data_IF_898341637735
#
_entry.id   IF_898341637735
#
_cell.length_a   1.000
_cell.length_b   1.000
_cell.length_c   1.000
_cell.angle_alpha   90.00
_cell.angle_beta   90.00
_cell.angle_gamma   90.00
#
_symmetry.space_group_name_H-M   'P 1'
#
loop_
_entity.id
_entity.type
_entity.pdbx_description
1 polymer ?
#
# COMPACT_ATOMS: atom_id res chain seq x y z
N UNK A 1 -11.78 -8.87 11.52
CA UNK A 1 -11.50 -8.10 12.65
C UNK A 1 -11.70 -6.58 11.65
N UNK A 2 -12.10 -5.60 12.26
CA UNK A 2 -12.22 -4.20 11.45
C UNK A 2 -11.00 -3.82 12.21
N UNK A 3 -9.87 -3.13 11.83
CA UNK A 3 -8.82 -2.43 12.44
C UNK A 3 -9.43 -1.00 13.18
N UNK A 4 -9.17 -0.92 14.26
CA UNK A 4 -9.32 0.99 14.96
C UNK A 4 -9.30 2.13 14.53
N UNK A 5 -8.58 2.35 13.24
CA UNK A 5 -8.17 2.78 12.32
C UNK A 5 -9.71 3.35 11.26
N UNK A 6 -9.97 1.85 11.21
CA UNK A 6 -11.09 1.85 9.91
C UNK A 6 -12.27 2.68 10.01
N UNK A 7 -12.56 3.49 9.29
CA UNK A 7 -14.25 3.62 9.61
C UNK A 7 -15.21 3.50 8.23
N UNK A 8 -14.95 2.46 7.65
CA UNK A 8 -15.99 2.30 6.61
C UNK A 8 -17.25 2.16 7.33
N UNK A 9 -18.17 2.03 6.97
CA UNK A 9 -19.64 1.43 7.31
C UNK A 9 -20.12 0.66 6.65
N UNK A 10 -21.40 -0.55 6.81
CA UNK A 10 -22.13 -0.76 5.57
C UNK A 10 -22.79 -0.08 4.71
N UNK A 11 -23.50 1.50 5.57
CA UNK A 11 -23.76 2.49 5.19
C UNK A 11 -23.29 2.86 4.05
N UNK A 12 -21.95 3.56 3.95
CA UNK A 12 -20.66 3.95 3.14
C UNK A 12 -20.57 2.84 2.12
N UNK A 13 -20.74 1.52 2.38
CA UNK A 13 -19.88 0.56 1.49
C UNK A 13 -21.69 0.55 0.72
N UNK A 14 -22.56 0.57 0.90
CA UNK A 14 -23.84 0.85 0.06
C UNK A 14 -23.75 2.23 -0.60
N UNK A 15 -23.25 3.22 -0.23
CA UNK A 15 -23.74 4.38 -0.61
C UNK A 15 -22.63 4.30 -2.17
N UNK A 16 -21.73 3.71 -1.91
CA UNK A 16 -20.27 3.80 -2.87
C UNK A 16 -20.85 2.44 -3.67
N UNK A 17 -20.97 1.16 -3.76
CA UNK A 17 -21.61 0.54 -4.72
C UNK A 17 -23.18 0.64 -5.58
N UNK A 18 -23.81 1.71 -4.63
CA UNK A 18 -24.44 2.48 -5.36
C UNK A 18 -24.35 3.26 -6.39
N UNK A 19 -22.96 4.09 -6.52
CA UNK A 19 -22.96 4.92 -7.53
C UNK A 19 -22.44 4.03 -9.18
N UNK A 20 -22.46 5.02 -9.69
CA UNK A 20 -22.18 4.47 -10.99
C UNK A 20 -20.86 4.80 -11.68
N UNK A 21 -20.18 4.04 -12.32
CA UNK A 21 -18.53 4.25 -13.09
C UNK A 21 -18.71 5.40 -13.57
N UNK A 22 -18.19 6.65 -13.60
CA UNK A 22 -18.13 7.55 -14.72
C UNK A 22 -16.60 8.04 -14.78
N UNK A 23 -16.32 8.77 -15.92
CA UNK A 23 -15.24 9.51 -16.01
C UNK A 23 -14.81 10.51 -14.88
N UNK A 24 -13.85 10.53 -14.51
CA UNK A 24 -13.65 11.09 -13.31
C UNK A 24 -13.76 10.73 -12.05
N UNK A 25 -14.73 9.89 -11.76
CA UNK A 25 -15.37 9.48 -10.97
C UNK A 25 -16.56 10.38 -10.25
N UNK A 26 -17.04 10.81 -11.18
CA UNK A 26 -17.87 12.39 -10.93
C UNK A 26 -19.28 11.84 -10.43
N UNK A 27 -19.95 10.80 -10.66
CA UNK A 27 -21.11 10.41 -9.89
C UNK A 27 -20.89 10.20 -8.99
N UNK A 28 -19.50 9.15 -8.38
CA UNK A 28 -19.40 8.85 -7.20
C UNK A 28 -18.85 10.01 -6.26
N UNK A 29 -17.96 10.80 -6.37
CA UNK A 29 -18.13 11.81 -5.58
C UNK A 29 -19.28 12.77 -5.07
N UNK A 30 -20.24 12.69 -6.53
CA UNK A 30 -21.41 13.33 -6.08
C UNK A 30 -22.19 12.70 -4.88
N UNK A 31 -22.33 11.07 -5.09
CA UNK A 31 -22.98 10.37 -4.47
C UNK A 31 -22.05 9.97 -2.75
N UNK A 32 -20.87 10.34 -2.77
CA UNK A 32 -20.31 10.81 -1.28
C UNK A 32 -20.76 12.00 -0.66
N UNK A 33 -20.93 13.10 -1.58
CA UNK A 33 -20.72 14.64 -1.04
C UNK A 33 -22.37 14.52 -0.42
N UNK A 34 -23.21 13.92 -1.48
CA UNK A 34 -24.90 14.07 -0.90
C UNK A 34 -25.56 13.07 0.32
N UNK A 35 -24.78 11.90 0.25
CA UNK A 35 -25.22 10.97 1.17
C UNK A 35 -24.53 10.10 2.32
N UNK A 36 -23.38 10.73 2.17
CA UNK A 36 -22.62 10.77 3.54
C UNK A 36 -21.74 11.34 4.08
N UNK A 37 -20.63 11.82 5.04
CA UNK A 37 -20.15 12.89 6.18
C UNK A 37 -18.93 13.01 4.83
N UNK A 38 -18.44 12.57 3.87
CA UNK A 38 -17.37 12.33 2.86
C UNK A 38 -17.49 13.37 2.11
N UNK A 39 -17.90 14.83 2.41
CA UNK A 39 -18.86 16.26 1.61
C UNK A 39 -17.92 16.64 0.39
N UNK A 40 -16.42 16.75 0.88
CA UNK A 40 -15.03 17.27 0.09
C UNK A 40 -14.37 16.26 -0.38
N UNK A 41 -14.10 14.77 -0.20
CA UNK A 41 -14.20 13.84 -0.88
C UNK A 41 -13.34 14.61 -2.05
N UNK A 42 -12.20 14.12 -2.34
CA UNK A 42 -11.47 14.36 -3.54
C UNK A 42 -10.74 13.37 -4.12
N UNK A 43 -10.62 12.82 -5.79
CA UNK A 43 -10.15 11.93 -6.45
C UNK A 43 -8.54 12.43 -6.48
N UNK A 44 -7.38 11.29 -6.06
CA UNK A 44 -6.11 11.70 -5.86
C UNK A 44 -5.23 10.77 -6.73
N UNK A 45 -5.87 9.16 -6.92
CA UNK A 45 -5.16 8.41 -7.83
C UNK A 45 -5.48 6.99 -8.15
N UNK A 46 -4.88 6.22 -8.84
CA UNK A 46 -5.29 4.84 -8.97
C UNK A 46 -4.17 3.91 -8.79
N UNK A 47 -4.29 2.72 -8.47
CA UNK A 47 -3.09 1.63 -8.71
C UNK A 47 -3.93 0.55 -9.68
N UNK A 48 -3.27 0.23 -10.48
CA UNK A 48 -3.12 -1.26 -11.45
C UNK A 48 -2.30 -2.10 -11.60
N UNK A 49 -2.16 -2.44 -9.77
CA UNK A 49 -1.48 -3.24 -9.40
C UNK A 49 -1.71 -5.10 -8.66
N UNK A 50 -3.10 -5.01 -8.41
CA UNK A 50 -3.82 -6.30 -8.46
C UNK A 50 -4.01 -7.18 -9.91
N UNK A 51 -3.34 -7.95 -9.46
CA UNK A 51 -3.92 -9.32 -10.41
C UNK A 51 -5.79 -9.91 -10.93
N UNK A 52 -6.08 -10.14 -11.92
CA UNK A 52 -7.73 -10.41 -12.06
C UNK A 52 -7.46 -11.48 -11.00
N UNK A 53 -8.79 -12.07 -10.05
CA UNK A 53 -9.10 -12.71 -9.22
C UNK A 53 -10.50 -13.45 -9.70
N UNK A 54 -10.85 -14.70 -8.73
CA UNK A 54 -11.97 -15.40 -9.56
C UNK A 54 -13.12 -15.16 -9.04
N UNK A 55 -13.75 -14.50 -9.70
CA UNK A 55 -15.02 -14.21 -9.34
C UNK A 55 -16.12 -15.52 -9.00
N UNK A 56 -17.51 -16.01 -9.89
CA UNK A 56 -18.24 -17.25 -9.23
C UNK A 56 -17.97 -17.96 -10.20
N UNK A 57 -19.05 -19.47 -10.30
CA UNK A 57 -18.71 -20.27 -11.14
C UNK A 57 -19.77 -20.08 -11.88
N UNK A 58 -19.91 -20.86 -12.96
CA UNK A 58 -21.04 -21.17 -13.93
C UNK A 58 -20.98 -22.64 -14.53
N UNK A 59 -22.33 -23.21 -15.07
CA UNK A 59 -22.33 -23.91 -15.69
C UNK A 59 -21.90 -24.12 -17.24
N UNK A 60 -21.93 -25.12 -18.01
CA UNK A 60 -21.71 -24.79 -19.48
C UNK A 60 -22.32 -23.97 -20.43
N UNK A 61 -23.71 -24.19 -19.68
CA UNK A 61 -24.91 -23.27 -20.14
C UNK A 61 -24.51 -21.47 -19.82
N UNK A 62 -24.24 -21.40 -18.86
CA UNK A 62 -23.41 -19.83 -18.56
C UNK A 62 -24.68 -19.17 -17.43
N UNK A 63 -25.55 -20.89 -16.74
CA UNK A 63 -26.06 -20.55 -15.72
C UNK A 63 -25.60 -20.58 -13.95
N UNK A 64 -25.17 -19.28 -13.51
CA UNK A 64 -24.64 -19.35 -12.28
C UNK A 64 -24.55 -20.65 -10.89
N UNK A 65 -23.94 -20.81 -10.63
CA UNK A 65 -23.98 -21.94 -9.82
C UNK A 65 -23.31 -21.99 -8.75
N UNK A 66 -22.01 -20.93 -8.65
CA UNK A 66 -21.49 -20.38 -7.38
C UNK A 66 -20.91 -18.83 -7.42
N UNK A 67 -21.88 -18.16 -6.50
CA UNK A 67 -21.42 -16.80 -6.33
C UNK A 67 -19.71 -16.36 -6.10
N UNK A 68 -19.19 -16.79 -5.52
CA UNK A 68 -17.15 -17.53 -5.13
C UNK A 68 -16.88 -18.59 -5.66
N UNK A 69 -15.71 -18.65 -6.34
CA UNK A 69 -15.20 -19.10 -6.84
C UNK A 69 -14.55 -20.25 -5.26
N UNK A 70 -13.53 -19.35 -4.59
CA UNK A 70 -13.14 -20.24 -3.35
C UNK A 70 -14.28 -20.82 -2.43
N UNK A 71 -15.35 -20.16 -2.28
CA UNK A 71 -16.74 -20.87 -1.51
C UNK A 71 -17.22 -21.97 -1.97
N UNK A 72 -17.28 -21.98 -3.28
CA UNK A 72 -17.58 -23.12 -4.21
C UNK A 72 -16.53 -23.87 -4.12
N UNK A 73 -15.38 -24.30 -3.96
CA UNK A 73 -14.44 -24.51 -4.45
C UNK A 73 -14.31 -25.32 -2.89
N UNK A 74 -14.41 -24.56 -1.50
CA UNK A 74 -14.49 -25.15 -0.34
C UNK A 74 -15.51 -26.22 -0.10
N UNK A 75 -16.82 -25.98 -0.26
CA UNK A 75 -18.10 -26.92 -0.64
C UNK A 75 -17.67 -28.08 -1.19
N UNK A 76 -17.10 -28.01 -2.17
CA UNK A 76 -16.89 -29.32 -3.30
C UNK A 76 -15.94 -30.04 -2.85
N UNK A 77 -14.58 -29.61 -2.10
CA UNK A 77 -13.84 -30.47 -1.26
C UNK A 77 -14.61 -30.75 0.28
N UNK A 78 -15.03 -30.15 0.52
CA UNK A 78 -16.14 -31.22 1.96
C UNK A 78 -17.02 -32.10 1.37
N UNK A 79 -17.63 -31.77 0.52
CA UNK A 79 -18.79 -32.72 -0.34
C UNK A 79 -17.95 -34.03 -0.63
N UNK A 80 -16.89 -34.11 -0.85
CA UNK A 80 -15.77 -35.16 -1.23
C UNK A 80 -14.62 -35.63 -0.27
N UNK A 81 -15.63 -35.56 1.24
CA UNK A 81 -14.55 -36.05 1.96
C UNK A 81 -13.05 -35.11 2.24
N UNK A 82 -12.61 -34.20 1.54
CA UNK A 82 -11.25 -33.54 1.57
C UNK A 82 -10.75 -34.26 0.32
N UNK A 83 -11.47 -35.27 -0.46
CA UNK A 83 -10.50 -35.67 -1.69
C UNK A 83 -10.29 -34.65 -2.74
N UNK A 84 -9.36 -34.05 -2.89
CA UNK A 84 -9.43 -33.14 -3.79
C UNK A 84 -9.26 -33.81 -5.30
N UNK A 85 -8.62 -34.58 -5.59
CA UNK A 85 -8.58 -35.33 -6.27
C UNK A 85 -9.89 -36.27 -7.32
N UNK A 86 -10.81 -36.24 -6.36
CA UNK A 86 -12.14 -36.99 -6.36
C UNK A 86 -13.34 -35.50 -6.91
N UNK A 87 -13.21 -34.11 -6.53
CA UNK A 87 -13.43 -33.20 -6.83
C UNK A 87 -13.07 -32.71 -8.43
N UNK A 88 -11.88 -32.81 -8.55
CA UNK A 88 -11.44 -32.41 -10.19
C UNK A 88 -12.07 -33.53 -10.90
N UNK A 89 -11.98 -34.97 -10.75
CA UNK A 89 -12.14 -36.31 -11.37
C UNK A 89 -13.98 -36.09 -12.25
N UNK A 90 -14.42 -35.07 -10.79
CA UNK A 90 -16.20 -35.05 -10.91
C UNK A 90 -16.53 -34.34 -11.60
N UNK A 91 -15.52 -33.12 -11.77
CA UNK A 91 -16.39 -31.46 -12.30
C UNK A 91 -15.34 -31.76 -13.71
N UNK A 92 -14.47 -31.90 -13.89
CA UNK A 92 -13.36 -31.55 -15.05
C UNK A 92 -13.88 -31.89 -16.00
N UNK A 93 -14.89 -32.65 -16.50
CA UNK A 93 -15.54 -32.67 -18.04
C UNK A 93 -16.82 -31.95 -17.94
N UNK A 94 -17.49 -31.46 -16.70
CA UNK A 94 -18.49 -30.49 -16.89
C UNK A 94 -18.61 -29.54 -17.39
N UNK A 95 -17.74 -28.75 -18.30
CA UNK A 95 -17.50 -27.84 -18.97
C UNK A 95 -17.66 -26.35 -18.26
N UNK A 96 -17.35 -26.94 -16.88
CA UNK A 96 -17.68 -25.05 -15.95
C UNK A 96 -16.99 -23.61 -16.58
N UNK A 97 -17.46 -22.93 -16.11
CA UNK A 97 -16.72 -21.46 -16.61
C UNK A 97 -16.96 -21.26 -15.30
N UNK A 98 -15.10 -20.39 -15.77
CA UNK A 98 -14.53 -19.22 -14.24
C UNK A 98 -15.22 -17.85 -14.82
N UNK A 99 -15.54 -16.79 -14.07
CA UNK A 99 -15.40 -15.43 -14.33
C UNK A 99 -14.17 -14.80 -13.55
N UNK A 100 -13.79 -13.46 -14.03
CA UNK A 100 -12.66 -13.09 -13.41
C UNK A 100 -13.25 -11.77 -13.12
N UNK A 101 -12.44 -10.97 -12.21
CA UNK A 101 -12.77 -9.72 -11.84
C UNK A 101 -11.44 -9.03 -11.77
N UNK A 102 -11.48 -7.90 -12.46
CA UNK A 102 -10.29 -7.50 -13.02
C UNK A 102 -10.69 -5.73 -12.27
N UNK A 103 -9.78 -5.70 -11.11
CA UNK A 103 -9.83 -4.83 -10.02
C UNK A 103 -8.94 -3.43 -10.10
N UNK A 104 -9.50 -2.28 -10.36
CA UNK A 104 -8.50 -0.76 -9.97
C UNK A 104 -9.16 -0.45 -8.79
N UNK A 105 -7.65 -0.08 -8.28
CA UNK A 105 -7.44 0.64 -6.66
C UNK A 105 -7.97 2.08 -7.02
N UNK A 106 -8.38 3.03 -6.36
CA UNK A 106 -8.79 4.13 -6.23
C UNK A 106 -9.11 4.90 -4.91
N UNK A 107 -7.89 5.85 -5.14
CA UNK A 107 -7.80 6.83 -3.53
C UNK A 107 -8.09 8.10 -3.76
N UNK A 108 -8.76 8.19 -2.57
CA UNK A 108 -9.29 9.46 -2.69
C UNK A 108 -9.55 9.99 -1.21
N UNK A 109 -8.88 11.40 -0.68
CA UNK A 109 -9.29 12.02 0.61
C UNK A 109 -10.08 13.00 0.73
N UNK A 110 -10.84 12.84 1.98
CA UNK A 110 -11.63 13.40 2.63
C UNK A 110 -10.73 15.01 3.70
N UNK A 111 -10.57 15.69 2.92
CA UNK A 111 -9.29 16.47 3.96
C UNK A 111 -10.37 17.46 4.75
N UNK A 112 -9.96 17.33 6.25
CA UNK A 112 -10.79 18.19 7.06
C UNK A 112 -9.88 19.81 7.61
N UNK A 113 -9.03 19.83 7.24
CA UNK A 113 -8.26 21.23 7.32
C UNK A 113 -7.87 20.99 8.51
N UNK A 114 -6.67 21.70 8.50
CA UNK A 114 -5.95 21.91 10.18
C UNK A 114 -4.67 20.97 9.97
N UNK A 115 -4.44 20.12 11.19
CA UNK A 115 -3.12 19.34 11.02
C UNK A 115 -3.12 18.28 9.77
N UNK A 116 -2.42 18.10 9.21
CA UNK A 116 -1.81 17.56 7.92
C UNK A 116 -2.14 16.11 7.79
N UNK A 117 -2.37 15.32 8.82
CA UNK A 117 -3.44 13.86 9.07
C UNK A 117 -4.63 14.27 9.39
N UNK A 118 -5.29 15.37 8.99
CA UNK A 118 -6.46 15.12 9.73
C UNK A 118 -7.31 15.36 8.34
N UNK A 119 -7.02 13.97 7.47
CA UNK A 119 -8.23 13.17 6.52
C UNK A 119 -8.44 11.70 6.61
N UNK A 120 -9.20 11.60 6.12
CA UNK A 120 -9.74 9.78 5.73
C UNK A 120 -9.88 10.12 3.95
N UNK A 121 -8.74 8.48 4.29
CA UNK A 121 -8.59 8.33 3.19
C UNK A 121 -9.22 7.01 2.56
N UNK A 122 -10.51 7.24 1.33
CA UNK A 122 -10.95 6.01 1.13
C UNK A 122 -10.14 5.32 -0.28
N UNK A 123 -10.14 4.08 0.13
CA UNK A 123 -9.92 3.19 -0.78
C UNK A 123 -10.86 2.45 -1.63
N UNK A 124 -11.28 2.73 -2.97
CA UNK A 124 -12.26 2.12 -3.67
C UNK A 124 -11.57 1.46 -4.77
N UNK A 125 -12.06 0.29 -4.87
CA UNK A 125 -12.13 -0.73 -6.08
C UNK A 125 -13.17 -0.33 -7.61
N UNK A 126 -12.42 0.03 -8.54
CA UNK A 126 -13.30 0.21 -9.92
C UNK A 126 -13.42 -1.44 -10.06
N UNK A 127 -14.36 -2.37 -10.60
CA UNK A 127 -14.46 -3.78 -11.01
C UNK A 127 -15.11 -4.09 -12.31
N UNK A 128 -14.65 -4.46 -13.30
CA UNK A 128 -15.16 -5.64 -14.34
C UNK A 128 -15.39 -6.42 -14.04
N UNK A 129 -15.88 -7.65 -14.56
CA UNK A 129 -16.71 -9.23 -14.31
C UNK A 129 -16.51 -9.52 -15.80
N UNK A 130 -15.72 -10.65 -16.09
CA UNK A 130 -16.17 -11.48 -17.34
C UNK A 130 -15.98 -13.33 -17.17
N UNK A 131 -16.40 -13.47 -17.87
CA UNK A 131 -16.08 -15.41 -18.10
C UNK A 131 -14.91 -14.85 -18.63
N UNK A 132 -14.27 -15.43 -18.49
CA UNK A 132 -12.51 -15.53 -19.10
C UNK A 132 -12.01 -17.39 -19.29
N UNK A 133 -12.58 -18.33 -18.58
CA UNK A 133 -11.95 -19.58 -18.68
C UNK A 133 -12.73 -20.82 -18.48
N UNK A 134 -12.77 -21.78 -18.48
CA UNK A 134 -13.49 -22.90 -18.22
C UNK A 134 -12.58 -23.36 -16.75
N UNK A 135 -13.26 -23.46 -16.04
CA UNK A 135 -12.92 -24.10 -14.46
C UNK A 135 -11.53 -24.74 -14.09
N UNK A 136 -11.56 -25.79 -14.85
CA UNK A 136 -11.24 -27.04 -14.50
C UNK A 136 -10.12 -27.10 -15.72
N UNK A 137 -8.80 -27.37 -15.75
CA UNK A 137 -8.13 -28.18 -16.92
C UNK A 137 -8.23 -29.88 -17.12
N UNK A 138 -8.68 -30.00 -17.95
CA UNK A 138 -8.85 -31.40 -19.00
C UNK A 138 -7.65 -32.68 -18.78
N UNK A 139 -6.26 -31.84 -18.55
CA UNK A 139 -5.10 -32.73 -18.60
C UNK A 139 -4.41 -32.64 -17.32
N UNK A 140 -4.97 -34.39 -17.49
CA UNK A 140 -4.57 -35.17 -16.31
C UNK A 140 -3.10 -35.37 -15.35
N UNK A 141 -1.83 -35.05 -16.27
CA UNK A 141 -0.76 -34.29 -15.83
C UNK A 141 -0.88 -33.26 -14.91
N UNK A 142 -2.10 -32.35 -15.04
CA UNK A 142 -2.44 -30.75 -14.24
C UNK A 142 -3.07 -31.71 -12.85
N UNK A 143 -3.17 -32.72 -12.25
CA UNK A 143 -4.43 -33.14 -11.43
C UNK A 143 -4.13 -32.63 -10.10
N UNK A 144 -4.93 -31.90 -9.51
CA UNK A 144 -4.91 -31.30 -7.70
C UNK A 144 -4.33 -32.42 -7.33
N UNK A 145 -3.38 -31.95 -5.94
CA UNK A 145 -2.98 -32.75 -5.43
C UNK A 145 -2.92 -32.57 -4.19
N UNK A 146 -3.34 -31.06 -3.39
CA UNK A 146 -3.86 -30.52 -2.08
C UNK A 146 -4.93 -29.32 -2.78
N UNK A 147 -5.81 -29.39 -1.25
CA UNK A 147 -6.75 -28.06 -1.27
C UNK A 147 -6.43 -26.51 -1.44
N UNK A 148 -4.85 -26.80 -1.39
CA UNK A 148 -4.56 -25.13 -1.74
C UNK A 148 -4.07 -24.68 -3.56
N UNK A 149 -4.29 -26.02 -4.49
CA UNK A 149 -4.02 -26.35 -5.57
C UNK A 149 -4.95 -26.05 -6.22
N UNK A 150 -6.54 -26.17 -5.44
CA UNK A 150 -7.62 -25.49 -6.05
C UNK A 150 -8.58 -24.33 -5.07
N UNK A 151 -7.43 -23.73 -4.47
CA UNK A 151 -7.55 -22.10 -4.14
C UNK A 151 -6.79 -21.28 -4.26
N UNK A 152 -5.68 -22.05 -5.02
CA UNK A 152 -4.53 -20.86 -4.98
C UNK A 152 -4.84 -21.07 -6.99
N UNK A 153 -5.38 -19.42 -7.60
CA UNK A 153 -5.49 -18.99 -9.03
C UNK A 153 -4.30 -18.99 -9.85
N UNK A 154 -3.95 -20.23 -10.16
CA UNK A 154 -3.03 -20.27 -11.59
C UNK A 154 -2.99 -21.71 -11.84
N UNK A 155 -2.56 -22.88 -11.56
CA UNK A 155 -2.02 -23.82 -12.39
C UNK A 155 -2.79 -24.73 -12.92
N UNK A 156 -4.32 -24.93 -12.00
CA UNK A 156 -5.41 -25.78 -12.10
C UNK A 156 -6.46 -25.08 -12.95
N UNK A 157 -6.85 -24.25 -13.55
CA UNK A 157 -7.60 -23.71 -14.07
C UNK A 157 -7.24 -24.44 -15.62
N UNK A 158 -8.60 -24.49 -16.09
CA UNK A 158 -9.07 -24.68 -17.39
C UNK A 158 -8.44 -23.43 -18.50
N UNK A 159 -8.49 -23.97 -19.75
CA UNK A 159 -8.13 -22.61 -20.79
C UNK A 159 -9.14 -21.54 -20.91
N UNK A 160 -7.98 -20.97 -20.92
CA UNK A 160 -8.46 -19.34 -21.96
C UNK A 160 -9.74 -19.49 -22.85
N UNK A 161 -10.91 -18.60 -22.54
CA UNK A 161 -11.96 -18.16 -23.93
C UNK A 161 -12.06 -17.05 -24.28
N UNK A 162 -12.76 -16.67 -25.52
CA UNK A 162 -13.06 -15.32 -25.54
C UNK A 162 -14.02 -14.83 -24.33
N UNK A 163 -13.46 -13.92 -23.43
CA UNK A 163 -13.92 -12.77 -22.29
C UNK A 163 -15.81 -12.40 -22.52
N UNK A 164 -16.36 -13.03 -22.00
CA UNK A 164 -17.74 -12.77 -21.85
C UNK A 164 -17.95 -12.16 -20.55
N UNK A 165 -18.40 -10.24 -20.92
CA UNK A 165 -18.78 -9.59 -19.84
C UNK A 165 -20.09 -9.76 -19.04
N UNK A 166 -19.60 -9.76 -17.97
CA UNK A 166 -21.04 -10.55 -17.52
C UNK A 166 -21.85 -8.89 -16.24
N UNK A 167 -21.66 -7.70 -16.93
CA UNK A 167 -22.28 -6.64 -16.45
C UNK A 167 -21.39 -5.27 -16.56
N UNK A 168 -22.15 -3.94 -16.19
CA UNK A 168 -21.27 -2.81 -16.06
C UNK A 168 -19.93 -2.98 -15.05
N UNK A 169 -18.98 -1.72 -15.06
CA UNK A 169 -18.18 -1.89 -14.42
C UNK A 169 -18.61 -0.92 -12.66
N UNK A 170 -18.49 -1.32 -11.82
CA UNK A 170 -19.00 -1.14 -10.52
C UNK A 170 -17.83 -1.05 -9.50
N UNK A 171 -18.46 0.01 -8.64
CA UNK A 171 -17.64 0.54 -7.41
C UNK A 171 -17.84 -0.75 -5.58
N UNK A 172 -16.36 -1.17 -5.70
CA UNK A 172 -16.19 -1.54 -4.23
C UNK A 172 -15.72 -1.00 -3.07
N UNK A 173 -15.91 -0.71 -1.83
CA UNK A 173 -15.57 0.17 -1.19
C UNK A 173 -14.40 -1.08 -0.83
N UNK A 174 -13.28 -0.64 -0.40
CA UNK A 174 -11.97 -1.34 0.30
C UNK A 174 -11.99 -1.26 1.37
N UNK A 175 -11.39 0.11 1.94
CA UNK A 175 -11.70 0.37 3.19
C UNK A 175 -12.22 1.92 3.58
N UNK A 176 -11.87 2.79 4.67
CA UNK A 176 -12.10 4.07 4.81
C UNK A 176 -11.40 4.19 5.97
N UNK A 177 -9.54 4.82 6.00
CA UNK A 177 -8.85 5.17 6.95
C UNK A 177 -8.91 6.60 7.33
N UNK A 178 -8.96 6.59 8.80
CA UNK A 178 -8.70 7.82 9.38
C UNK A 178 -7.17 7.92 9.81
N UNK A 179 -6.30 9.12 9.00
CA UNK A 179 -5.32 9.06 9.15
C UNK A 179 -4.58 9.78 10.57
N UNK A 180 -5.43 10.17 11.07
CA UNK A 180 -4.93 10.76 12.61
C UNK A 180 -5.16 9.82 13.75
N UNK A 181 -6.32 8.76 13.56
CA UNK A 181 -6.59 7.35 14.30
C UNK A 181 -5.64 6.42 13.87
N UNK A 182 -5.12 6.55 12.76
CA UNK A 182 -3.82 5.58 12.25
C UNK A 182 -2.85 5.89 12.61
N UNK A 183 -2.10 7.45 12.35
CA UNK A 183 -0.81 7.70 13.20
C UNK A 183 -0.75 7.47 14.55
N UNK A 184 -1.51 7.74 15.14
CA UNK A 184 -1.57 7.37 16.88
C UNK A 184 -1.78 5.95 17.30
N UNK A 185 -2.29 5.23 16.51
CA UNK A 185 -2.42 3.82 16.70
C UNK A 185 -0.91 3.13 16.27
N UNK A 186 -0.15 3.65 15.21
CA UNK A 186 0.97 3.22 14.93
C UNK A 186 2.37 3.80 15.87
N UNK A 187 1.90 4.93 16.46
CA UNK A 187 2.96 5.57 17.62
C UNK A 187 2.35 4.43 18.73
N UNK A 188 1.60 4.20 19.35
CA UNK A 188 1.60 3.57 20.32
C UNK A 188 2.23 2.10 19.97
N UNK A 189 2.07 1.17 18.68
CA UNK A 189 2.34 0.30 18.19
C UNK A 189 3.84 0.25 18.18
N UNK A 190 4.94 1.36 17.77
CA UNK A 190 6.35 1.89 18.06
C UNK A 190 6.26 2.21 19.00
N UNK A 191 6.03 2.39 20.07
CA UNK A 191 6.65 3.02 21.33
C UNK A 191 6.29 1.15 22.18
N UNK A 192 5.53 0.73 21.63
CA UNK A 192 5.75 -0.38 22.37
C UNK A 192 6.70 -1.71 21.68
N UNK A 193 6.96 -1.89 20.35
CA UNK A 193 8.50 -1.95 19.79
C UNK A 193 9.09 -2.04 20.43
N UNK A 194 9.72 -0.35 20.98
CA UNK A 194 10.71 0.53 21.20
C UNK A 194 11.08 -0.12 22.61
N UNK A 195 10.46 -0.39 23.37
CA UNK A 195 10.32 -0.75 24.46
C UNK A 195 10.77 -2.58 25.24
N UNK A 196 9.95 -3.06 23.99
CA UNK A 196 10.58 -4.55 23.50
C UNK A 196 11.95 -4.69 23.11
N UNK A 197 11.75 -4.31 22.11
CA UNK A 197 13.28 -3.71 21.71
C UNK A 197 14.50 -3.46 22.35
N UNK A 198 14.37 -2.08 23.41
CA UNK A 198 15.48 -1.77 24.61
C UNK A 198 15.38 -2.87 25.75
N UNK A 199 14.21 -3.76 25.55
CA UNK A 199 15.00 -4.45 27.29
C UNK A 199 15.79 -5.65 26.39
N UNK A 200 15.59 -5.70 25.27
CA UNK A 200 16.79 -7.06 24.78
C UNK A 200 18.19 -7.07 25.48
N UNK A 201 18.51 -8.42 25.84
CA UNK A 201 19.79 -8.33 26.26
C UNK A 201 20.66 -8.70 25.17
N UNK A 202 21.67 -7.98 24.84
CA UNK A 202 22.65 -8.46 23.80
C UNK A 202 23.96 -9.04 24.69
N UNK A 203 24.29 -9.85 24.12
CA UNK A 203 25.51 -10.33 24.33
C UNK A 203 26.69 -10.46 23.93
N UNK A 204 28.06 -9.59 24.27
CA UNK A 204 28.94 -8.65 23.29
C UNK A 204 30.06 -9.47 23.88
N UNK A 205 31.52 -9.34 22.72
CA UNK A 205 32.56 -9.50 22.83
C UNK A 205 33.63 -8.28 22.32
N UNK A 206 34.35 -7.66 22.39
CA UNK A 206 35.04 -6.55 22.24
C UNK A 206 36.11 -7.25 21.64
N UNK A 207 36.36 -7.51 20.08
CA UNK A 207 37.10 -8.36 19.04
C UNK A 207 39.21 -7.38 19.47
N UNK A 208 39.29 -6.56 20.30
CA UNK A 208 39.96 -5.52 20.49
C UNK A 208 40.67 -5.53 21.67
N UNK A 209 39.83 -6.17 22.58
CA UNK A 209 40.08 -6.47 24.66
C UNK A 209 40.26 -7.57 25.01
N UNK A 210 39.79 -8.48 24.24
CA UNK A 210 39.06 -9.76 24.69
C UNK A 210 37.41 -10.05 25.48
N UNK A 211 37.23 -8.62 26.06
CA UNK A 211 36.45 -7.92 26.82
C UNK A 211 35.05 -9.05 26.53
N UNK A 212 33.86 -9.60 27.63
CA UNK A 212 32.75 -10.00 27.11
C UNK A 212 31.30 -9.94 28.51
N UNK A 213 30.44 -9.44 27.95
CA UNK A 213 29.90 -8.83 28.50
C UNK A 213 27.88 -9.09 28.37
N UNK A 214 27.47 -8.62 29.02
CA UNK A 214 25.82 -8.37 28.93
C UNK A 214 25.41 -7.07 28.74
N UNK A 215 24.59 -6.65 27.86
CA UNK A 215 23.99 -4.93 27.92
C UNK A 215 22.34 -4.94 27.33
N UNK A 216 21.91 -4.66 27.64
CA UNK A 216 20.77 -4.09 27.16
C UNK A 216 20.66 -3.47 25.66
N UNK A 217 19.81 -3.28 24.78
CA UNK A 217 19.64 -3.28 23.53
C UNK A 217 19.94 -1.49 23.26
N UNK A 218 19.41 -1.27 24.56
CA UNK A 218 19.39 0.53 24.81
C UNK A 218 20.70 1.01 24.92
N UNK A 219 21.05 0.66 25.93
CA UNK A 219 22.42 0.63 26.25
C UNK A 219 23.50 0.53 25.14
N UNK A 220 23.45 -0.28 24.66
CA UNK A 220 24.07 -1.00 23.51
C UNK A 220 24.32 0.47 22.29
N UNK A 221 22.95 0.57 22.57
CA UNK A 221 22.72 1.76 20.91
C UNK A 221 21.92 3.07 21.47
N UNK A 222 22.82 3.90 22.46
CA UNK A 222 22.22 5.11 23.20
C UNK A 222 21.55 5.97 21.96
N UNK A 223 20.49 6.40 21.92
CA UNK A 223 19.58 7.41 20.90
C UNK A 223 18.82 6.58 20.03
N UNK A 224 18.53 5.39 20.00
CA UNK A 224 18.08 4.49 18.95
C UNK A 224 16.45 5.09 18.77
N UNK A 225 16.21 5.46 19.51
CA UNK A 225 14.82 6.11 20.02
C UNK A 225 14.67 7.45 19.69
N UNK A 226 15.65 8.42 19.10
CA UNK A 226 15.85 9.66 18.90
C UNK A 226 14.91 10.31 18.38
N UNK A 227 14.28 9.73 17.64
CA UNK A 227 12.80 10.12 16.14
C UNK A 227 12.23 9.62 16.62
N UNK A 228 10.44 10.30 16.58
CA UNK A 228 9.60 9.52 16.31
C UNK A 228 9.48 8.57 15.45
N UNK A 229 8.28 7.43 15.01
CA UNK A 229 7.98 6.21 14.42
C UNK A 229 8.10 6.56 13.25
N UNK A 230 8.20 6.05 11.66
CA UNK A 230 8.25 6.60 10.34
C UNK A 230 7.16 7.22 9.95
N UNK A 231 5.75 6.79 10.41
CA UNK A 231 4.76 6.96 10.22
C UNK A 231 4.53 8.45 10.72
N UNK A 232 4.85 8.85 11.82
CA UNK A 232 4.66 9.97 12.08
C UNK A 232 6.02 10.59 11.60
N UNK A 233 7.19 10.38 11.77
CA UNK A 233 8.01 11.30 11.12
C UNK A 233 7.79 11.38 9.17
N UNK A 234 7.50 11.19 8.28
CA UNK A 234 6.80 11.31 7.29
C UNK A 234 5.90 12.36 7.30
N UNK A 235 5.04 12.78 8.25
CA UNK A 235 3.76 13.68 8.09
C UNK A 235 5.22 14.80 8.82
N UNK A 236 5.66 14.49 9.56
CA UNK A 236 6.76 16.32 10.46
C UNK A 236 7.96 16.20 9.28
N UNK A 237 8.23 15.56 8.89
CA UNK A 237 9.38 16.28 7.88
C UNK A 237 8.39 16.66 6.55
N UNK A 238 7.60 16.13 6.20
CA UNK A 238 6.37 17.42 5.24
C UNK A 238 5.95 18.54 5.93
N UNK A 239 6.00 18.64 7.17
CA UNK A 239 5.37 20.12 7.25
C UNK A 239 6.60 20.83 7.87
N UNK A 240 7.62 20.31 8.00
CA UNK A 240 8.55 21.12 8.57
C UNK A 240 9.40 21.29 6.94
N UNK A 241 9.13 21.05 6.03
CA UNK A 241 9.80 21.35 5.03
C UNK A 241 9.12 22.51 4.35
N UNK A 242 10.10 22.92 3.09
CA UNK A 242 8.93 23.52 2.08
C UNK A 242 7.87 23.29 1.30
N UNK A 243 7.85 21.26 1.11
CA UNK A 243 6.99 21.17 0.58
C UNK A 243 5.48 21.44 1.96
N UNK A 244 5.26 21.30 3.21
CA UNK A 244 4.37 21.62 3.73
C UNK A 244 3.88 23.19 4.03
N UNK A 245 5.38 24.05 4.19
CA UNK A 245 5.66 25.11 4.08
C UNK A 245 4.34 25.90 2.68
N UNK A 246 4.76 25.32 1.41
CA UNK A 246 4.03 25.93 0.27
C UNK A 246 2.31 25.77 0.27
N UNK A 247 1.77 25.31 1.65
CA UNK A 247 0.63 25.57 2.11
C UNK A 247 -0.05 23.73 0.78
N UNK A 248 0.59 23.38 0.30
CA UNK A 248 0.31 22.18 0.00
C UNK A 248 -0.40 20.92 0.93
N UNK A 249 -1.69 20.39 0.74
CA UNK A 249 -2.16 19.19 1.60
C UNK A 249 -1.72 17.97 1.40
N UNK A 250 -0.83 17.37 2.19
CA UNK A 250 -0.31 15.92 2.24
C UNK A 250 -1.25 14.98 1.05
N UNK A 251 -2.65 14.72 1.63
CA UNK A 251 -3.67 13.45 0.97
C UNK A 251 -3.78 14.18 -0.25
N UNK A 252 -3.12 15.22 -0.65
CA UNK A 252 -3.42 15.46 -2.21
C UNK A 252 -2.06 14.81 -3.00
N UNK A 253 -1.43 14.73 -2.85
CA UNK A 253 -0.06 14.45 -2.94
C UNK A 253 0.66 12.99 -2.55
N UNK A 254 -0.21 12.76 -1.62
CA UNK A 254 0.46 11.19 -1.52
C UNK A 254 -0.94 10.45 -0.76
N UNK A 255 -0.63 9.05 -1.10
CA UNK A 255 -1.44 8.19 -0.78
C UNK A 255 -0.97 7.18 0.06
N UNK A 256 -1.36 6.33 1.20
CA UNK A 256 -0.64 6.00 2.26
C UNK A 256 -1.28 4.49 2.75
N UNK A 257 -0.40 2.98 2.31
CA UNK A 257 -0.90 1.76 2.05
C UNK A 257 -0.52 1.35 3.36
N UNK A 258 -1.56 1.13 4.27
CA UNK A 258 -1.18 0.81 5.96
C UNK A 258 -0.91 -0.70 5.38
N UNK A 259 0.45 -0.83 6.60
CA UNK A 259 0.66 -2.54 6.54
C UNK A 259 1.01 -2.41 8.20
N UNK A 260 0.08 -3.68 8.28
CA UNK A 260 -0.71 -3.84 10.20
C UNK A 260 -0.39 -5.66 9.59
N UNK A 261 0.52 -5.87 10.65
CA UNK A 261 0.86 -7.00 11.17
C UNK A 261 -0.31 -7.78 12.36
N UNK A 262 -1.18 -7.36 12.61
CA UNK A 262 -2.24 -8.17 13.42
C UNK A 262 -3.13 -8.58 12.67
N UNK A 263 -3.01 -10.14 13.43
CA UNK A 263 -3.98 -11.10 12.73
C UNK A 263 -3.12 -11.89 11.66
N UNK A 264 -2.01 -11.53 11.49
CA UNK A 264 -0.78 -12.30 10.46
C UNK A 264 0.28 -12.78 11.20
N UNK A 265 0.21 -12.34 12.49
CA UNK A 265 1.84 -12.76 13.45
C UNK A 265 1.78 -14.46 13.66
N UNK A 266 2.84 -14.83 13.22
CA UNK A 266 2.74 -16.72 13.88
C UNK A 266 2.92 -16.55 15.20
N UNK A 267 3.90 -15.68 15.64
CA UNK A 267 3.90 -15.40 17.07
C UNK A 267 3.20 -14.68 17.19
N UNK A 268 2.09 -14.53 18.76
CA UNK A 268 1.31 -13.26 19.23
C UNK A 268 2.24 -12.86 20.51
N UNK A 269 2.99 -13.19 21.09
CA UNK A 269 4.16 -12.74 21.94
C UNK A 269 4.95 -11.44 21.56
N UNK A 270 5.20 -11.34 19.94
CA UNK A 270 5.83 -10.26 19.42
C UNK A 270 4.70 -8.69 19.27
N UNK A 271 5.36 -7.64 19.73
CA UNK A 271 4.19 -6.93 19.46
C UNK A 271 3.79 -6.11 18.32
N UNK A 272 2.78 -5.42 17.91
CA UNK A 272 2.08 -5.22 16.49
C UNK A 272 2.92 -4.47 15.89
N UNK A 273 3.50 -4.69 14.95
CA UNK A 273 3.99 -3.79 13.93
C UNK A 273 2.83 -2.97 12.87
N UNK A 274 2.76 -1.08 13.28
CA UNK A 274 1.83 -1.15 12.01
C UNK A 274 2.96 0.23 11.57
N UNK A 275 2.47 0.65 10.63
CA UNK A 275 3.31 1.68 9.25
C UNK A 275 2.63 1.78 8.05
N UNK A 276 2.77 2.99 7.58
CA UNK A 276 2.24 2.81 5.93
C UNK A 276 3.43 2.98 4.83
N UNK A 277 3.06 1.90 3.92
CA UNK A 277 4.12 2.35 2.12
C UNK A 277 3.64 3.80 1.60
N UNK A 278 4.21 5.07 1.68
CA UNK A 278 3.49 6.09 0.85
C UNK A 278 3.44 6.15 -0.72
N UNK A 279 2.65 6.43 -1.63
CA UNK A 279 2.61 6.42 -2.81
C UNK A 279 2.21 7.61 -3.50
N UNK A 280 2.77 8.44 -4.51
CA UNK A 280 2.61 9.30 -5.35
C UNK A 280 0.84 9.27 -5.63
N UNK A 281 0.50 10.67 -5.35
CA UNK A 281 -0.59 10.86 -5.10
C UNK A 281 -1.00 10.78 -6.91
N UNK A 282 -0.34 10.79 -8.08
CA UNK A 282 -0.99 10.98 -9.22
C UNK A 282 -0.07 9.80 -10.22
N UNK A 283 -0.54 9.55 -11.52
CA UNK A 283 -0.17 8.35 -12.44
C UNK A 283 0.53 9.05 -13.79
N UNK A 284 0.89 10.52 -13.62
CA UNK A 284 1.31 11.03 -14.85
C UNK A 284 3.53 10.26 -14.58
N UNK A 285 3.65 10.12 -15.76
CA UNK A 285 5.48 9.94 -16.29
C UNK A 285 5.79 11.23 -15.97
N UNK A 286 6.57 11.16 -14.63
CA UNK A 286 7.79 11.60 -14.34
C UNK A 286 9.11 10.97 -14.78
N UNK A 287 10.26 11.99 -15.32
CA UNK A 287 11.26 11.44 -15.80
C UNK A 287 11.95 11.15 -14.59
N UNK A 288 13.04 10.17 -14.32
CA UNK A 288 13.87 10.23 -13.27
C UNK A 288 14.96 10.86 -13.33
N UNK A 289 15.61 11.35 -11.99
CA UNK A 289 16.75 11.76 -12.28
C UNK A 289 18.24 11.19 -12.03
N UNK A 290 18.59 10.93 -13.39
CA UNK A 290 19.99 9.68 -13.79
C UNK A 290 20.83 10.80 -13.99
N UNK A 291 22.40 9.96 -14.51
CA UNK A 291 23.32 10.27 -14.41
C UNK A 291 23.95 11.78 -13.13
N UNK A 292 23.68 11.04 -12.59
CA UNK A 292 24.23 12.23 -11.48
C UNK A 292 25.97 12.25 -11.39
N UNK A 293 26.21 10.76 -11.45
CA UNK A 293 27.88 11.09 -11.04
C UNK A 293 28.76 11.84 -12.17
N UNK A 294 28.04 12.29 -13.02
CA UNK A 294 29.25 13.25 -13.87
C UNK A 294 28.69 14.70 -13.82
N UNK A 295 27.67 14.84 -13.13
CA UNK A 295 27.52 16.35 -12.45
C UNK A 295 28.60 16.73 -11.13
N UNK A 296 28.67 17.92 -11.38
CA UNK A 296 29.30 18.90 -9.84
C UNK A 296 27.45 19.27 -9.19
N UNK A 297 28.13 19.46 -7.88
CA UNK A 297 26.46 19.76 -6.78
C UNK A 297 25.72 20.58 -7.15
N UNK A 298 26.19 21.47 -7.76
CA UNK A 298 25.57 23.00 -8.35
C UNK A 298 24.44 22.09 -9.20
N UNK A 299 24.73 21.66 -10.57
CA UNK A 299 23.68 21.40 -11.81
C UNK A 299 22.90 20.23 -10.86
N UNK A 300 23.75 19.29 -10.07
CA UNK A 300 22.81 18.03 -9.57
C UNK A 300 21.42 18.79 -8.69
N UNK A 301 21.91 19.94 -7.94
CA UNK A 301 20.89 20.64 -7.18
C UNK A 301 19.73 22.01 -8.17
N UNK A 302 20.11 21.90 -9.23
CA UNK A 302 19.55 22.74 -10.74
C UNK A 302 18.49 21.33 -10.99
N UNK A 303 19.08 20.32 -10.92
CA UNK A 303 18.20 19.34 -11.67
C UNK A 303 16.94 18.80 -10.17
N UNK A 304 17.73 19.12 -9.61
CA UNK A 304 16.75 18.54 -8.28
C UNK A 304 15.72 19.34 -8.69
N UNK A 305 15.68 20.68 -8.43
CA UNK A 305 15.10 21.92 -8.57
C UNK A 305 14.04 22.01 -9.77
N UNK A 306 14.53 21.44 -10.64
CA UNK A 306 13.49 21.38 -12.06
C UNK A 306 12.57 20.02 -11.70
N UNK A 307 13.33 18.89 -11.15
CA UNK A 307 12.36 17.83 -10.97
C UNK A 307 11.24 18.37 -9.85
N UNK A 308 11.45 19.64 -8.80
CA UNK A 308 10.57 19.99 -8.12
C UNK A 308 9.25 20.53 -8.83
N UNK A 309 9.68 22.05 -9.74
CA UNK A 309 9.21 22.53 -10.68
C UNK A 309 8.47 21.39 -11.88
N UNK A 310 8.62 20.57 -12.31
CA UNK A 310 7.74 19.32 -12.78
C UNK A 310 6.75 18.78 -11.79
N UNK A 311 7.33 18.39 -10.66
CA UNK A 311 6.05 17.95 -9.74
C UNK A 311 5.32 19.05 -9.64
N UNK A 312 6.01 20.32 -9.23
CA UNK A 312 4.49 21.15 -8.86
C UNK A 312 4.67 21.37 -7.24
N UNK A 313 5.90 21.09 -6.28
CA UNK A 313 6.03 21.00 -5.07
C UNK A 313 7.30 21.48 -4.61
N UNK A 314 7.84 22.31 -4.05
CA UNK A 314 9.22 22.81 -4.00
C UNK A 314 9.90 21.61 -2.74
N UNK A 315 11.09 21.38 -2.70
CA UNK A 315 11.30 20.44 -2.08
C UNK A 315 10.68 18.93 -2.05
N UNK A 316 10.36 18.38 -3.62
CA UNK A 316 9.37 17.11 -3.57
C UNK A 316 10.44 15.80 -3.88
N UNK A 317 11.53 16.45 -4.18
CA UNK A 317 12.73 15.47 -4.79
C UNK A 317 13.20 14.45 -3.51
N UNK A 318 13.43 15.50 -1.80
CA UNK A 318 13.57 14.39 -1.37
C UNK A 318 12.68 13.21 -0.82
N UNK A 319 10.96 13.53 -1.31
CA UNK A 319 10.09 12.92 -0.60
C UNK A 319 10.26 11.73 -1.96
N UNK A 320 10.30 11.93 -2.84
CA UNK A 320 10.85 10.60 -3.92
C UNK A 320 11.58 10.15 -3.44
N UNK A 321 13.09 10.92 -3.39
CA UNK A 321 14.14 9.86 -3.02
C UNK A 321 14.04 9.04 -2.03
N UNK A 322 13.05 8.93 -0.73
CA UNK A 322 12.85 7.91 0.10
C UNK A 322 12.22 6.63 0.02
N UNK A 323 11.66 6.66 -1.62
CA UNK A 323 11.32 5.30 -2.08
C UNK A 323 12.68 4.76 -3.23
N UNK A 324 13.72 5.51 -3.49
CA UNK A 324 14.72 5.47 -4.17
C UNK A 324 14.41 5.23 -5.77
N UNK A 325 12.98 5.13 -6.36
CA UNK A 325 12.64 5.19 -7.36
C UNK A 325 12.65 6.64 -8.34
N UNK A 326 12.31 7.51 -8.52
CA UNK A 326 13.07 8.29 -9.36
C UNK A 326 14.02 9.41 -8.95
N UNK A 327 14.60 9.33 -7.92
CA UNK A 327 15.26 10.15 -7.15
C UNK A 327 16.34 8.98 -6.05
N UNK A 328 17.35 8.35 -6.19
CA UNK A 328 18.16 7.80 -5.60
C UNK A 328 18.45 8.57 -4.14
N UNK A 329 18.99 7.40 -3.63
CA UNK A 329 19.53 7.93 -2.41
C UNK A 329 20.89 8.86 -2.28
N UNK A 330 21.99 8.26 -3.66
CA UNK A 330 23.02 8.80 -3.38
C UNK A 330 22.89 10.61 -3.80
N UNK A 331 22.01 10.71 -4.65
CA UNK A 331 21.71 11.97 -5.37
C UNK A 331 21.12 13.02 -2.96
N UNK A 332 20.56 12.36 -2.54
CA UNK A 332 20.00 13.04 -1.26
C UNK A 332 21.35 13.02 -0.27
N UNK A 333 22.28 11.92 -0.35
CA UNK A 333 23.36 12.12 0.35
C UNK A 333 24.54 13.47 0.00
N UNK A 334 24.34 13.44 -1.43
CA UNK A 334 25.64 14.68 -2.10
C UNK A 334 24.99 16.03 -1.87
N UNK A 335 23.45 16.14 -1.86
CA UNK A 335 23.07 17.37 -1.35
C UNK A 335 23.24 17.58 0.43
N UNK A 336 22.76 16.77 1.05
CA UNK A 336 23.42 16.91 1.84
C UNK A 336 24.91 17.47 2.49
N UNK A 337 25.98 16.99 1.96
CA UNK A 337 27.54 16.92 1.71
C UNK A 337 27.65 18.48 1.06
N UNK A 338 26.62 18.62 -0.07
CA UNK A 338 27.31 20.25 -0.88
C UNK A 338 26.68 21.08 -0.06
N UNK A 339 26.09 20.80 0.82
CA UNK A 339 25.04 21.86 1.97
C UNK A 339 26.02 22.41 3.24
N UNK A 340 26.65 20.78 3.20
CA UNK A 340 27.34 21.13 4.75
C UNK A 340 29.02 21.70 4.09
N UNK A 341 29.09 21.61 3.30
CA UNK A 341 30.78 22.27 2.41
C UNK A 341 30.69 23.35 1.79
N UNK A 342 29.78 23.92 2.40
CA UNK A 342 28.55 25.68 1.64
C UNK A 342 28.62 25.93 0.06
N UNK A 343 28.39 24.63 -0.54
CA UNK A 343 29.00 24.26 -2.47
C UNK A 343 27.47 24.97 -2.45
N UNK A 344 25.93 24.89 -2.07
CA UNK A 344 24.66 24.64 -2.54
C UNK A 344 23.96 25.75 -0.96
N UNK A 345 23.27 26.66 -1.63
CA UNK A 345 22.22 26.85 -0.39
C UNK A 345 21.31 26.09 -0.58
N UNK A 346 20.52 25.47 0.70
CA UNK A 346 19.27 24.66 1.07
C UNK A 346 18.60 25.75 2.04
N UNK A 347 17.29 25.69 2.00
CA UNK A 347 16.48 27.03 3.18
C UNK A 347 17.04 25.79 4.53
N UNK A 348 17.23 26.52 5.27
CA UNK A 348 17.74 26.00 6.69
C UNK A 348 16.11 24.81 7.37
N UNK A 349 15.64 24.89 7.26
CA UNK A 349 14.47 23.80 7.53
C UNK A 349 14.20 22.88 6.36
N UNK A 350 14.21 22.83 5.22
CA UNK A 350 14.81 21.21 4.17
C UNK A 350 16.26 20.72 4.62
N UNK A 351 17.04 21.52 5.04
CA UNK A 351 18.53 20.88 5.97
C UNK A 351 18.28 20.44 7.11
N UNK A 352 17.62 20.64 7.71
CA UNK A 352 17.19 20.11 8.58
C UNK A 352 16.24 19.03 8.35
N UNK A 353 15.26 18.37 7.70
CA UNK A 353 14.82 17.28 7.65
C UNK A 353 15.72 16.33 6.90
N UNK A 354 16.47 16.63 5.72
CA UNK A 354 17.50 16.05 5.16
C UNK A 354 18.52 15.54 5.95
N UNK A 355 18.83 16.47 6.58
CA UNK A 355 19.96 15.71 7.95
C UNK A 355 19.23 14.56 9.10
N UNK A 356 17.99 14.65 9.60
CA UNK A 356 17.10 13.63 10.11
C UNK A 356 17.29 12.74 9.36
N UNK A 357 17.05 12.79 7.81
CA UNK A 357 17.46 11.95 7.30
C UNK A 357 18.64 11.03 6.85
N UNK A 358 19.78 11.66 7.23
CA UNK A 358 21.06 10.91 6.88
C UNK A 358 21.15 10.52 8.21
N UNK A 359 20.97 10.35 9.45
CA UNK A 359 20.91 9.66 10.65
C UNK A 359 20.37 9.12 10.76
N UNK A 360 19.12 8.93 10.28
CA UNK A 360 18.20 7.74 10.19
C UNK A 360 17.26 7.62 9.14
N UNK A 361 17.75 6.67 8.29
CA UNK A 361 17.27 6.96 7.04
C UNK A 361 15.63 6.07 6.96
N UNK A 362 14.69 5.85 5.93
CA UNK A 362 13.48 5.48 5.90
C UNK A 362 13.56 3.79 5.66
N UNK A 363 13.38 3.00 6.26
CA UNK A 363 12.78 1.59 5.65
C UNK A 363 11.15 1.26 5.00
N UNK A 364 10.86 1.96 3.94
CA UNK A 364 9.84 1.46 3.69
C UNK A 364 9.60 0.48 2.40
#
# INVERSE_FOLDING_TARGET
MKHEYCVQTDVLETIVASARVEPRHAALLATLATRSEYRSAAYVTSRDTYAAHPGAVFDASGVRIGESYRDWVKAEIEAHNGDVAAVWEHNKDKGYLLSEVQPVLHFFAHDRGGALDNFTQLRIFTETEAITRNLFTTADWRRPQSPNDLLVYHDYLGDPIEPRPLGAERYRLYDAIDMQIFLRVAAACADEERRVAAARRLKFTNLQTGESGTQSFAEFHPGFDKYPNKSQRFFDDWSESSAGSSGERICRRWVFEPQDSQGYQADKSQPRHLYFIPQWGHNRKVAAVEKIRNMDDYALYGRLNKFDERIGVPFSWYFYGLHGNLVKAGALERIVSAAEDGLIVLPEHDYRVLKRWQEQPYGF
#
